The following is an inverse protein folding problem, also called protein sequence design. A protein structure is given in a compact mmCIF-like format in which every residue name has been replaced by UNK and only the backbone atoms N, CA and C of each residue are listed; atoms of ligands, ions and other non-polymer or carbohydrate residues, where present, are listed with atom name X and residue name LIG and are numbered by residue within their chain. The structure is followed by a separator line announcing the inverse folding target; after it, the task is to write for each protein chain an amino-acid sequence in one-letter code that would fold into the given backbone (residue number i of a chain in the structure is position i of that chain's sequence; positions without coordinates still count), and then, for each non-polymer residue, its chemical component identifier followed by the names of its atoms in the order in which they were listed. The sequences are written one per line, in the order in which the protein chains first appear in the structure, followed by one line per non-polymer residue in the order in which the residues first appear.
data_IF_774428696180
#
_entry.id   IF_774428696180
#
_cell.length_a   1.000
_cell.length_b   1.000
_cell.length_c   1.000
_cell.angle_alpha   90.00
_cell.angle_beta   90.00
_cell.angle_gamma   90.00
#
_symmetry.space_group_name_H-M   'P 1'
#
loop_
_entity.id
_entity.type
_entity.pdbx_description
1 polymer ?
#
# COMPACT_ATOMS: atom_id res chain seq x y z
N UNK A 1 9.36 -13.98 15.81
CA UNK A 1 10.35 -13.33 16.12
C UNK A 1 10.61 -12.52 14.87
N UNK A 2 10.38 -12.43 13.55
CA UNK A 2 11.04 -11.89 12.53
C UNK A 2 10.10 -10.67 12.37
N UNK A 3 8.54 -10.69 12.96
CA UNK A 3 7.28 -9.35 13.10
C UNK A 3 7.67 -8.77 14.50
N UNK A 4 8.08 -9.47 15.38
CA UNK A 4 8.59 -8.49 16.47
C UNK A 4 10.02 -8.12 16.08
N UNK A 5 10.75 -8.01 15.48
CA UNK A 5 11.94 -7.56 14.85
C UNK A 5 11.48 -6.47 14.23
N UNK A 6 10.86 -6.43 13.33
CA UNK A 6 9.99 -5.37 12.47
C UNK A 6 9.65 -4.52 12.90
N UNK A 7 8.59 -4.48 13.89
CA UNK A 7 7.85 -4.11 14.82
C UNK A 7 8.39 -3.57 15.49
N UNK A 8 9.41 -3.89 16.17
CA UNK A 8 10.61 -2.66 16.98
C UNK A 8 11.58 -2.11 16.43
N UNK A 9 11.57 -2.69 15.59
CA UNK A 9 12.95 -1.78 13.89
C UNK A 9 12.12 -0.38 13.90
N UNK A 10 10.69 -0.59 13.63
CA UNK A 10 9.73 0.82 13.30
C UNK A 10 9.40 1.37 14.41
N UNK A 11 9.50 0.89 15.65
CA UNK A 11 8.84 1.61 17.38
C UNK A 11 10.22 2.46 17.64
N UNK A 12 11.90 1.51 17.37
CA UNK A 12 12.99 1.90 17.86
C UNK A 12 13.70 3.07 16.48
N UNK A 13 13.03 2.96 15.53
CA UNK A 13 13.23 4.32 14.33
C UNK A 13 12.67 5.32 15.01
N UNK A 14 11.28 5.14 15.39
CA UNK A 14 10.77 6.23 15.95
C UNK A 14 10.80 6.73 17.10
N UNK A 15 11.56 6.12 18.10
CA UNK A 15 12.21 6.47 19.20
C UNK A 15 13.45 7.09 18.82
N UNK A 16 13.85 6.89 18.04
CA UNK A 16 15.55 7.29 17.60
C UNK A 16 15.40 8.56 16.87
N UNK A 17 13.92 8.79 16.23
CA UNK A 17 13.50 10.12 16.31
C UNK A 17 13.27 11.27 16.74
N UNK A 18 12.81 10.94 17.76
CA UNK A 18 12.02 11.08 18.85
C UNK A 18 12.82 11.63 19.90
N UNK A 19 14.22 11.08 20.14
CA UNK A 19 15.07 11.14 21.11
C UNK A 19 16.18 11.94 20.62
N UNK A 20 16.16 12.12 19.38
CA UNK A 20 17.55 13.21 18.57
C UNK A 20 16.89 13.90 18.39
N UNK A 21 15.15 14.24 18.58
CA UNK A 21 14.74 15.90 18.25
C UNK A 21 14.98 16.15 19.73
N UNK A 22 14.63 15.28 20.78
CA UNK A 22 14.52 15.85 22.07
C UNK A 22 15.87 16.60 22.57
N UNK A 23 17.19 16.13 22.46
CA UNK A 23 18.44 16.32 23.13
C UNK A 23 19.24 16.63 21.79
N UNK A 24 19.08 17.29 20.85
CA UNK A 24 20.05 17.92 20.07
C UNK A 24 20.19 19.33 20.39
N UNK A 25 20.82 19.79 20.91
CA UNK A 25 21.51 21.40 21.08
C UNK A 25 22.02 22.00 19.58
N UNK A 26 20.77 21.97 18.78
CA UNK A 26 21.32 22.13 17.07
C UNK A 26 21.84 23.84 16.90
N UNK A 27 23.47 23.76 16.24
CA UNK A 27 23.81 24.87 15.52
C UNK A 27 23.11 25.68 14.94
N UNK A 28 22.98 26.96 15.39
CA UNK A 28 22.22 28.49 14.33
C UNK A 28 21.83 27.94 13.12
N UNK A 29 22.83 27.21 12.16
CA UNK A 29 23.06 26.70 10.99
C UNK A 29 21.89 26.04 10.63
N UNK A 30 21.28 25.07 11.65
CA UNK A 30 20.24 24.22 11.47
C UNK A 30 18.67 24.52 11.90
N UNK A 31 18.68 25.64 12.26
CA UNK A 31 17.54 26.36 12.17
C UNK A 31 16.26 25.97 11.23
N UNK A 32 16.53 26.43 9.77
CA UNK A 32 15.50 26.09 8.76
C UNK A 32 15.49 24.41 8.47
N UNK A 33 16.18 23.82 9.27
CA UNK A 33 15.93 22.59 8.57
C UNK A 33 14.88 22.04 9.61
N UNK A 34 14.62 22.29 10.87
CA UNK A 34 13.81 22.28 11.71
C UNK A 34 12.16 22.71 11.16
N UNK A 35 12.06 23.70 10.43
CA UNK A 35 10.61 24.00 9.95
C UNK A 35 10.25 23.42 8.26
N UNK A 36 11.04 22.14 8.04
CA UNK A 36 10.90 21.49 6.96
C UNK A 36 11.10 20.68 7.54
N UNK A 37 11.85 19.89 8.19
CA UNK A 37 12.14 18.47 8.76
C UNK A 37 10.87 17.45 8.98
N UNK A 38 9.87 18.02 9.59
CA UNK A 38 8.42 17.28 9.87
C UNK A 38 8.03 16.87 9.19
N UNK A 39 7.87 18.05 7.65
CA UNK A 39 7.13 17.57 7.33
C UNK A 39 7.44 16.35 5.99
N UNK A 40 8.86 16.66 5.54
CA UNK A 40 9.95 15.40 4.73
C UNK A 40 10.17 14.32 5.37
N UNK A 41 9.84 13.97 7.08
CA UNK A 41 9.81 12.76 7.60
C UNK A 41 8.49 12.35 7.58
N UNK A 42 7.52 13.16 7.68
CA UNK A 42 6.02 12.45 7.50
C UNK A 42 5.94 12.42 6.31
N UNK A 43 6.25 12.80 5.08
CA UNK A 43 6.14 12.61 3.58
C UNK A 43 7.07 10.81 3.40
N UNK A 44 8.27 10.65 4.06
CA UNK A 44 9.02 9.46 4.09
C UNK A 44 8.24 8.64 4.40
N UNK A 45 7.96 9.00 5.78
CA UNK A 45 7.26 7.85 6.51
C UNK A 45 6.02 7.10 6.06
N UNK A 46 5.12 8.32 5.41
CA UNK A 46 4.05 8.00 4.37
C UNK A 46 4.44 7.13 3.37
N UNK A 47 5.19 7.55 2.78
CA UNK A 47 5.61 6.67 1.32
C UNK A 47 5.94 5.25 1.74
N UNK A 48 7.00 5.31 2.86
CA UNK A 48 7.24 3.63 3.72
C UNK A 48 6.06 3.06 3.63
N UNK A 49 4.99 3.49 4.85
CA UNK A 49 3.67 2.88 4.99
C UNK A 49 3.19 2.43 3.37
N UNK A 50 3.11 3.02 2.82
CA UNK A 50 2.19 3.21 1.42
C UNK A 50 2.83 1.94 0.82
N UNK A 51 3.75 1.78 0.32
CA UNK A 51 4.99 1.14 -0.15
C UNK A 51 4.79 -0.97 0.36
N UNK A 52 5.02 -0.77 1.79
CA UNK A 52 5.26 -1.85 2.53
C UNK A 52 3.21 -2.13 2.92
N UNK A 53 2.22 -1.41 2.82
CA UNK A 53 0.97 -1.59 3.04
C UNK A 53 0.22 -3.22 2.56
N UNK A 54 0.97 -3.57 1.21
CA UNK A 54 0.24 -4.68 0.73
C UNK A 54 0.66 -5.54 1.67
N UNK A 55 1.95 -5.62 2.07
CA UNK A 55 2.29 -6.86 2.52
C UNK A 55 2.62 -6.62 3.87
N UNK A 56 2.19 -5.98 4.75
CA UNK A 56 1.46 -5.79 5.94
C UNK A 56 0.29 -6.09 6.62
N UNK A 57 -0.62 -6.03 5.48
CA UNK A 57 -2.21 -6.42 5.68
C UNK A 57 -2.35 -8.19 5.24
N UNK A 58 -1.42 -8.67 4.02
CA UNK A 58 -1.51 -10.40 4.14
C UNK A 58 -0.21 -10.54 5.74
N UNK A 59 1.01 -9.84 6.31
CA UNK A 59 1.10 -10.41 7.48
C UNK A 59 0.01 -10.41 8.81
N UNK A 60 -0.65 -9.11 8.48
CA UNK A 60 -1.32 -8.62 9.47
C UNK A 60 -2.45 -9.66 9.56
N UNK A 61 -2.98 -10.08 8.83
CA UNK A 61 -4.07 -11.05 8.10
C UNK A 61 -4.13 -12.54 8.64
N UNK A 62 -2.39 -13.20 8.29
CA UNK A 62 -2.06 -14.17 8.35
C UNK A 62 -1.49 -14.27 10.17
N UNK A 63 -1.23 -13.35 10.77
CA UNK A 63 -0.93 -13.79 12.30
C UNK A 63 -2.99 -13.77 13.45
N UNK A 64 -3.56 -13.05 12.46
CA UNK A 64 -5.10 -13.51 12.94
C UNK A 64 -5.32 -15.35 12.70
N UNK A 65 -5.16 -15.62 11.79
CA UNK A 65 -5.11 -16.99 11.13
C UNK A 65 -4.69 -18.03 12.18
N UNK A 66 -3.20 -17.78 12.04
CA UNK A 66 -1.86 -18.91 12.59
C UNK A 66 -1.37 -18.49 13.78
N UNK A 67 -1.99 -17.42 14.65
CA UNK A 67 -1.23 -16.69 15.42
C UNK A 67 -1.46 -17.52 16.64
N UNK A 68 -0.23 -18.11 17.47
CA UNK A 68 -0.66 -18.95 18.61
C UNK A 68 -1.11 -17.88 20.13
N UNK A 69 -0.14 -16.54 19.86
CA UNK A 69 -0.46 -15.88 20.69
C UNK A 69 -0.76 -14.32 20.98
N UNK A 70 -1.70 -14.49 21.81
CA UNK A 70 -2.96 -13.18 22.08
C UNK A 70 -2.08 -11.89 21.46
N UNK A 71 -0.88 -11.82 22.15
CA UNK A 71 -0.08 -10.51 22.23
C UNK A 71 0.18 -9.48 21.01
N UNK A 72 0.76 -10.98 19.99
CA UNK A 72 0.95 -10.68 18.87
C UNK A 72 -0.12 -10.29 17.75
N UNK A 73 -1.66 -11.02 17.74
CA UNK A 73 -2.52 -11.04 17.09
C UNK A 73 -2.91 -9.50 17.22
N UNK A 74 -3.04 -9.24 19.10
CA UNK A 74 -3.36 -7.15 19.42
C UNK A 74 -2.84 -6.34 18.75
N UNK A 75 -1.44 -7.23 18.48
CA UNK A 75 -0.36 -6.05 17.98
C UNK A 75 -0.61 -5.64 16.43
N UNK A 76 -0.72 -7.19 15.65
CA UNK A 76 -1.29 -6.87 14.66
C UNK A 76 -2.37 -6.35 14.31
N UNK A 77 -3.61 -6.26 14.91
CA UNK A 77 -4.95 -5.47 14.38
C UNK A 77 -4.16 -4.02 14.61
N UNK A 78 -3.79 -3.40 16.18
CA UNK A 78 -3.37 -2.06 16.06
C UNK A 78 -2.53 -1.65 15.24
N UNK A 79 -0.90 -2.27 14.53
CA UNK A 79 -0.81 -1.88 13.21
C UNK A 79 -1.30 -1.85 12.07
N UNK A 80 -2.17 -2.88 11.74
CA UNK A 80 -3.25 -2.43 10.76
C UNK A 80 -3.80 -1.33 10.57
N UNK A 81 -4.81 -1.34 12.32
CA UNK A 81 -5.58 -0.36 11.92
C UNK A 81 -4.56 0.99 12.26
N UNK A 82 -3.50 1.03 12.40
CA UNK A 82 -2.60 2.38 12.42
C UNK A 82 -2.61 2.92 10.78
N UNK A 83 -1.82 2.02 10.42
CA UNK A 83 -1.41 2.05 8.98
C UNK A 83 -2.51 2.14 7.88
N UNK A 84 -3.69 1.71 7.89
CA UNK A 84 -4.95 2.11 7.05
C UNK A 84 -5.66 2.90 8.07
N UNK A 85 -5.88 3.28 8.76
CA UNK A 85 -6.39 4.56 9.39
C UNK A 85 -5.30 5.51 8.76
N UNK A 86 -4.10 5.78 9.13
CA UNK A 86 -3.35 6.90 8.29
C UNK A 86 -3.82 7.03 6.48
N UNK A 87 -3.33 6.01 5.65
CA UNK A 87 -3.99 6.42 4.59
C UNK A 87 -5.26 6.58 4.51
N UNK A 88 -6.31 6.07 4.84
CA UNK A 88 -7.74 6.62 4.70
C UNK A 88 -7.37 7.67 5.18
N UNK A 89 -7.05 8.17 6.16
CA UNK A 89 -7.26 9.54 6.45
C UNK A 89 -6.62 10.70 5.38
N UNK A 90 -5.72 10.55 4.70
CA UNK A 90 -4.66 11.32 3.74
C UNK A 90 -5.55 10.71 2.62
N UNK A 91 -6.07 9.84 2.37
CA UNK A 91 -7.38 9.86 0.90
C UNK A 91 -8.29 10.58 1.60
N UNK A 92 -8.93 10.98 2.43
CA UNK A 92 -10.11 11.31 2.65
C UNK A 92 -9.69 13.04 2.31
N UNK A 93 -8.42 13.35 3.36
CA UNK A 93 -7.92 14.86 3.48
C UNK A 93 -8.03 15.45 1.97
N UNK A 94 -6.99 14.32 0.65
CA UNK A 94 -6.19 14.75 -0.34
C UNK A 94 -7.90 15.22 -1.17
N UNK A 95 -8.75 14.11 -1.06
CA UNK A 95 -10.38 13.80 -1.65
C UNK A 95 -11.03 15.21 -1.21
N UNK A 96 -10.75 16.02 0.20
CA UNK A 96 -11.42 17.13 0.75
C UNK A 96 -11.09 18.10 0.20
N UNK A 97 -9.58 18.14 0.13
CA UNK A 97 -8.74 19.16 -0.99
C UNK A 97 -9.24 19.52 -2.17
N UNK A 98 -9.59 18.35 -3.18
CA UNK A 98 -9.56 18.23 -4.40
C UNK A 98 -11.16 18.53 -4.62
N UNK A 99 -12.35 18.52 -3.74
CA UNK A 99 -13.19 19.32 -3.72
C UNK A 99 -13.40 20.10 -3.61
N UNK A 100 -12.43 21.26 -2.81
CA UNK A 100 -12.78 22.57 -2.24
C UNK A 100 -12.12 23.19 -3.31
N UNK A 101 -10.48 22.55 -3.97
CA UNK A 101 -10.33 23.59 -5.20
C UNK A 101 -11.01 22.92 -5.93
N UNK A 102 -11.52 22.62 -6.75
CA UNK A 102 -12.89 22.44 -7.83
C UNK A 102 -14.17 23.12 -7.68
N UNK A 103 -14.65 23.58 -6.92
CA UNK A 103 -15.69 24.44 -5.97
C UNK A 103 -14.75 25.71 -6.08
N UNK A 104 -13.93 26.27 -5.85
CA UNK A 104 -12.79 27.37 -6.15
C UNK A 104 -12.92 27.73 -7.08
N UNK A 105 -11.59 26.80 -8.08
CA UNK A 105 -11.44 27.41 -9.52
C UNK A 105 -11.93 26.66 -10.31
N UNK A 106 -13.12 25.79 -10.63
CA UNK A 106 -13.72 24.82 -11.03
C UNK A 106 -12.74 24.03 -11.71
N UNK A 107 -11.14 23.26 -11.36
CA UNK A 107 -10.48 21.95 -11.70
C UNK A 107 -9.93 21.69 -10.42
N UNK A 108 -9.92 20.57 -10.48
CA UNK A 108 -8.78 19.97 -9.83
C UNK A 108 -7.32 19.75 -10.37
N UNK A 109 -6.71 20.18 -11.03
CA UNK A 109 -5.48 21.03 -11.66
C UNK A 109 -4.51 21.40 -10.42
N UNK A 110 -5.12 22.23 -9.34
CA UNK A 110 -5.14 23.21 -7.68
C UNK A 110 -4.02 21.85 -7.25
N UNK A 111 -4.24 21.15 -7.25
CA UNK A 111 -3.79 19.92 -6.66
C UNK A 111 -1.94 19.74 -6.98
N UNK A 112 -2.17 20.09 -8.32
CA UNK A 112 -0.50 19.91 -8.93
C UNK A 112 0.23 21.53 -8.97
N UNK A 113 -0.53 22.62 -9.15
CA UNK A 113 0.25 23.77 -9.11
C UNK A 113 0.04 24.56 -7.66
N UNK A 114 -1.00 24.04 -6.26
CA UNK A 114 -0.31 25.09 -5.45
C UNK A 114 0.48 24.23 -4.60
N UNK A 115 1.71 24.60 -4.57
CA UNK A 115 3.26 24.27 -4.31
C UNK A 115 2.70 24.12 -2.54
N UNK A 116 2.00 24.53 -1.90
CA UNK A 116 1.68 24.04 -0.45
C UNK A 116 0.85 22.74 -0.13
N UNK A 117 0.08 22.30 -1.03
CA UNK A 117 -0.58 21.05 -1.39
C UNK A 117 0.16 20.08 -1.85
N UNK A 118 0.96 20.72 -3.01
CA UNK A 118 1.87 19.42 -4.24
C UNK A 118 2.86 19.04 -2.86
N UNK A 119 3.53 20.04 -1.71
CA UNK A 119 4.33 19.49 -1.43
C UNK A 119 4.41 18.27 -0.19
N UNK A 120 3.24 18.50 0.23
CA UNK A 120 2.31 17.60 1.49
C UNK A 120 1.93 16.46 0.90
N UNK A 121 1.44 15.95 -0.37
CA UNK A 121 0.11 15.62 -0.74
C UNK A 121 0.73 14.64 -2.13
N UNK A 122 1.75 15.12 -2.70
CA UNK A 122 2.26 15.04 -4.43
C UNK A 122 2.47 13.21 -4.17
N UNK A 123 3.40 12.66 -3.04
CA UNK A 123 3.74 11.62 -3.19
C UNK A 123 2.22 10.50 -3.78
N UNK A 124 0.92 10.69 -2.98
CA UNK A 124 0.25 9.42 -3.87
C UNK A 124 0.00 9.91 -5.21
N UNK A 125 -0.36 10.87 -5.46
CA UNK A 125 -0.79 11.28 -6.93
C UNK A 125 0.34 11.69 -7.83
N UNK A 126 1.59 12.01 -7.63
CA UNK A 126 2.27 13.02 -8.32
C UNK A 126 2.85 11.69 -9.68
N UNK A 127 2.53 10.34 -9.59
CA UNK A 127 3.07 9.65 -10.55
C UNK A 127 2.12 9.37 -11.65
N UNK A 128 0.75 9.66 -11.25
CA UNK A 128 -0.48 10.06 -12.11
C UNK A 128 -0.69 11.11 -12.92
N UNK A 129 -1.13 11.29 -14.22
CA UNK A 129 -1.48 12.47 -15.06
C UNK A 129 -3.02 13.51 -13.77
N UNK A 130 -2.85 14.74 -14.41
CA UNK A 130 -3.67 15.56 -13.24
C UNK A 130 -5.14 14.87 -13.42
N UNK A 131 -5.70 14.01 -14.45
CA UNK A 131 -7.02 13.41 -14.83
C UNK A 131 -6.95 12.45 -13.44
N UNK A 132 -6.01 11.84 -13.32
CA UNK A 132 -6.27 10.63 -12.49
C UNK A 132 -5.50 10.32 -11.49
N UNK A 133 -5.83 11.69 -10.77
CA UNK A 133 -5.18 11.81 -9.22
C UNK A 133 -5.99 10.84 -8.50
N UNK A 134 -7.17 10.79 -8.71
CA UNK A 134 -7.89 10.16 -7.64
C UNK A 134 -7.72 8.36 -7.84
N UNK A 135 -6.52 7.75 -8.86
CA UNK A 135 -6.19 6.60 -8.54
C UNK A 135 -5.58 5.62 -7.49
N UNK A 136 -5.24 6.65 -6.91
CA UNK A 136 -4.45 6.55 -5.73
C UNK A 136 -5.14 5.48 -4.76
N UNK A 137 -6.70 5.57 -4.54
CA UNK A 137 -7.91 5.26 -3.64
C UNK A 137 -8.06 3.57 -4.18
N UNK A 138 -7.80 3.52 -5.35
CA UNK A 138 -8.49 1.68 -5.95
C UNK A 138 -7.32 1.36 -5.78
N UNK A 139 -5.63 1.85 -5.70
CA UNK A 139 -4.43 1.00 -5.48
C UNK A 139 -4.37 0.62 -4.17
N UNK A 140 -4.95 1.37 -3.20
CA UNK A 140 -4.73 1.18 -1.79
C UNK A 140 -5.85 -0.13 -1.54
N UNK A 141 -7.15 0.57 -2.13
CA UNK A 141 -8.45 -0.92 -2.42
C UNK A 141 -7.15 -2.17 -2.52
N UNK A 142 -6.95 -2.21 -3.64
CA UNK A 142 -6.00 -2.89 -4.28
C UNK A 142 -5.11 -3.79 -3.35
N UNK A 143 -4.56 -3.33 -2.65
CA UNK A 143 -3.34 -3.27 -1.83
C UNK A 143 -3.88 -4.33 -0.66
N UNK A 144 -5.02 -3.47 0.15
CA UNK A 144 -5.56 -4.27 0.87
C UNK A 144 -6.38 -5.69 0.70
N UNK A 145 -7.13 -5.54 -0.39
CA UNK A 145 -7.99 -6.95 -0.93
C UNK A 145 -7.06 -8.14 -1.30
N UNK A 146 -6.25 -7.62 -2.06
CA UNK A 146 -4.50 -8.72 -2.23
C UNK A 146 -4.21 -9.10 -1.12
N UNK A 147 -3.60 -8.53 -0.03
CA UNK A 147 -3.79 -8.65 0.99
C UNK A 147 -4.45 -10.14 1.97
N UNK A 148 -5.82 -9.53 1.82
CA UNK A 148 -6.90 -10.32 2.58
C UNK A 148 -6.77 -11.54 2.25
N UNK A 149 -7.06 -11.55 0.46
CA UNK A 149 -7.54 -12.90 -0.10
C UNK A 149 -6.39 -13.61 -0.38
N UNK A 150 -4.59 -13.43 0.07
CA UNK A 150 -3.84 -14.39 0.19
C UNK A 150 -3.66 -15.25 1.42
N UNK A 151 -4.50 -13.82 2.35
CA UNK A 151 -4.45 -14.55 3.79
C UNK A 151 -5.72 -15.49 4.20
N UNK A 152 -6.94 -15.08 3.57
CA UNK A 152 -8.01 -15.69 3.75
C UNK A 152 -7.92 -17.24 2.67
N UNK A 153 -7.61 -17.13 1.43
CA UNK A 153 -7.10 -18.28 0.71
C UNK A 153 -5.82 -19.07 1.79
N UNK A 154 -5.80 -19.20 2.72
CA UNK A 154 -4.61 -20.23 3.16
C UNK A 154 -4.96 -21.37 3.70
N UNK A 155 -4.60 -22.56 3.02
CA UNK A 155 -5.36 -24.17 3.38
C UNK A 155 -6.31 -24.40 2.04
N UNK A 156 -6.71 -23.26 1.29
CA UNK A 156 -7.64 -23.37 0.20
C UNK A 156 -6.74 -22.78 -1.22
N UNK A 157 -5.58 -23.28 -1.70
CA UNK A 157 -5.11 -22.48 -2.87
C UNK A 157 -5.60 -22.72 -4.52
N UNK A 158 -6.91 -22.93 -4.53
CA UNK A 158 -7.85 -23.11 -5.76
C UNK A 158 -8.40 -21.55 -5.27
N UNK A 159 -9.20 -21.68 -4.20
CA UNK A 159 -9.75 -19.83 -3.79
C UNK A 159 -8.58 -18.66 -3.43
N UNK A 160 -7.25 -18.85 -3.28
CA UNK A 160 -6.15 -17.71 -3.33
C UNK A 160 -6.03 -17.51 -4.61
N UNK A 161 -5.59 -18.28 -5.55
CA UNK A 161 -5.30 -18.50 -6.87
C UNK A 161 -6.48 -17.85 -7.39
N UNK A 162 -7.40 -18.27 -7.46
CA UNK A 162 -9.08 -17.31 -8.31
C UNK A 162 -8.61 -16.16 -8.00
N UNK A 163 -9.01 -16.04 -6.78
CA UNK A 163 -9.24 -14.98 -6.05
C UNK A 163 -8.33 -13.55 -6.39
N UNK A 164 -6.76 -14.62 -6.26
CA UNK A 164 -5.64 -13.28 -6.46
C UNK A 164 -5.98 -13.38 -8.45
N UNK A 165 -5.99 -13.91 -9.41
CA UNK A 165 -6.48 -13.77 -10.72
C UNK A 165 -7.25 -12.83 -11.03
N UNK A 166 -8.75 -12.72 -10.17
CA UNK A 166 -9.33 -11.71 -10.40
C UNK A 166 -9.06 -10.08 -9.64
N UNK A 167 -8.37 -10.03 -8.75
CA UNK A 167 -7.80 -8.81 -8.43
C UNK A 167 -6.90 -8.19 -9.49
N UNK A 168 -5.86 -9.23 -9.93
CA UNK A 168 -4.87 -8.75 -10.93
C UNK A 168 -5.36 -8.62 -11.72
N UNK A 169 -6.37 -9.07 -12.40
CA UNK A 169 -7.12 -8.93 -13.66
C UNK A 169 -8.04 -7.83 -13.68
N UNK A 170 -8.65 -7.38 -12.52
CA UNK A 170 -9.02 -6.00 -12.92
C UNK A 170 -8.37 -4.99 -12.81
N UNK A 171 -7.38 -5.25 -11.56
CA UNK A 171 -6.17 -4.18 -12.02
C UNK A 171 -5.60 -3.48 -12.86
N UNK A 172 -5.91 -4.77 -14.15
CA UNK A 172 -4.87 -5.23 -15.13
C UNK A 172 -5.67 -4.24 -16.55
N UNK A 173 -7.42 -4.52 -16.27
CA UNK A 173 -7.85 -3.57 -17.43
C UNK A 173 -7.75 -2.49 -16.84
N UNK A 174 -7.91 -2.01 -15.24
CA UNK A 174 -8.33 -0.74 -15.39
C UNK A 174 -6.94 -0.17 -15.52
N UNK A 175 -5.55 -0.35 -15.60
CA UNK A 175 -4.19 0.43 -16.38
C UNK A 175 -4.03 0.15 -17.62
N UNK A 176 -4.78 -0.51 -18.28
CA UNK A 176 -4.56 -0.96 -19.89
C UNK A 176 -6.00 0.54 -20.23
N UNK A 177 -7.23 0.45 -20.04
CA UNK A 177 -8.01 1.57 -20.22
C UNK A 177 -8.06 2.49 -19.83
N UNK A 178 -7.14 3.35 -18.85
CA UNK A 178 -7.19 4.25 -18.16
C UNK A 178 -5.96 5.17 -18.95
N UNK A 179 -4.81 4.24 -18.71
CA UNK A 179 -3.36 4.66 -18.95
C UNK A 179 -2.39 5.65 -18.50
N UNK A 180 -2.66 5.49 -16.45
CA UNK A 180 -3.16 6.76 -15.61
C UNK A 180 -1.82 7.45 -15.49
N UNK A 181 -0.50 6.84 -15.67
CA UNK A 181 0.62 7.24 -15.44
C UNK A 181 1.27 8.66 -16.33
N UNK A 182 2.12 9.65 -15.76
CA UNK A 182 2.22 10.72 -16.68
C UNK A 182 3.10 10.56 -17.76
N UNK A 183 4.20 9.93 -17.07
CA UNK A 183 5.43 9.42 -18.13
C UNK A 183 4.87 8.25 -18.88
N UNK A 184 5.11 8.12 -20.48
CA UNK A 184 4.89 6.95 -21.18
C UNK A 184 5.88 5.51 -20.55
N UNK A 185 6.90 5.41 -20.14
CA UNK A 185 7.82 4.26 -19.73
C UNK A 185 7.23 4.41 -18.33
N UNK A 186 6.86 4.97 -17.53
CA UNK A 186 6.20 4.57 -16.27
C UNK A 186 4.70 3.60 -16.73
N UNK A 187 3.51 4.00 -17.66
CA UNK A 187 2.93 2.97 -17.95
C UNK A 187 3.36 1.93 -18.40
N UNK A 188 4.52 1.82 -19.10
CA UNK A 188 4.79 0.44 -20.02
C UNK A 188 4.85 -0.43 -18.81
N UNK A 189 6.11 -0.04 -17.74
CA UNK A 189 6.80 -0.63 -16.78
C UNK A 189 5.57 -0.60 -16.17
N UNK A 190 4.76 0.24 -16.00
CA UNK A 190 3.35 -0.81 -14.25
C UNK A 190 2.95 -1.65 -15.35
N UNK A 191 2.57 -1.55 -16.66
CA UNK A 191 1.53 -2.15 -17.31
C UNK A 191 2.37 -3.96 -17.47
N UNK A 192 3.36 -3.87 -17.92
CA UNK A 192 4.32 -5.13 -17.79
C UNK A 192 4.59 -5.56 -16.49
N UNK A 193 4.69 -5.21 -15.66
CA UNK A 193 4.91 -5.64 -14.34
C UNK A 193 3.28 -6.52 -13.82
N UNK A 194 2.22 -5.89 -14.33
CA UNK A 194 1.23 -6.24 -13.96
C UNK A 194 0.66 -7.58 -15.24
N UNK A 195 0.95 -7.34 -16.29
CA UNK A 195 0.83 -8.34 -17.27
C UNK A 195 1.63 -9.85 -16.82
N UNK A 196 3.13 -9.81 -16.07
CA UNK A 196 4.14 -11.11 -15.75
C UNK A 196 3.14 -11.48 -14.62
N UNK A 197 2.74 -10.61 -13.29
CA UNK A 197 1.97 -10.72 -12.26
C UNK A 197 0.68 -11.56 -12.70
N UNK A 198 -0.04 -11.63 -13.87
CA UNK A 198 -1.32 -12.29 -13.75
C UNK A 198 -0.74 -13.60 -14.56
N UNK A 199 0.18 -13.39 -15.60
CA UNK A 199 0.77 -14.71 -15.85
C UNK A 199 1.21 -15.92 -14.62
N UNK A 200 2.20 -14.95 -14.06
CA UNK A 200 2.74 -15.93 -12.80
C UNK A 200 1.35 -16.47 -11.95
N UNK A 201 0.05 -15.79 -11.82
CA UNK A 201 -1.00 -16.42 -11.03
C UNK A 201 -1.79 -17.52 -11.43
N UNK A 202 -1.56 -17.17 -13.09
CA UNK A 202 -2.64 -18.32 -13.99
C UNK A 202 -1.39 -19.24 -13.87
N UNK A 203 -0.16 -19.24 -13.72
CA UNK A 203 0.77 -20.92 -14.00
C UNK A 203 0.39 -21.71 -12.37
N UNK A 204 0.47 -20.71 -11.32
CA UNK A 204 -0.29 -21.45 -10.08
C UNK A 204 -1.18 -21.66 -10.04
N UNK A 205 -2.33 -21.66 -10.55
CA UNK A 205 -3.61 -21.63 -11.05
C UNK A 205 -3.53 -22.72 -11.58
N UNK A 206 -2.86 -23.18 -12.35
CA UNK A 206 -2.73 -24.29 -13.75
C UNK A 206 -2.20 -25.76 -12.31
N UNK A 207 -1.31 -25.14 -11.85
CA UNK A 207 -0.14 -26.10 -10.82
C UNK A 207 -1.20 -26.45 -9.89
N UNK A 208 -2.06 -25.60 -9.00
CA UNK A 208 -3.66 -25.97 -7.91
C UNK A 208 -4.18 -26.73 -8.46
N UNK A 209 -5.07 -26.60 -9.91
CA UNK A 209 -6.00 -27.75 -10.32
C UNK A 209 -5.25 -28.85 -10.82
N UNK A 210 -4.18 -29.16 -11.39
CA UNK A 210 -3.14 -30.08 -11.87
C UNK A 210 -3.04 -30.83 -10.01
N UNK A 211 -3.02 -30.52 -9.16
CA UNK A 211 -2.39 -30.99 -7.60
C UNK A 211 -3.67 -31.32 -6.94
N UNK A 212 -4.75 -30.46 -7.31
CA UNK A 212 -6.17 -30.94 -6.35
C UNK A 212 -6.78 -31.97 -7.27
N UNK A 213 -6.95 -32.40 -8.57
CA UNK A 213 -7.41 -32.93 -9.61
C UNK A 213 -6.68 -34.41 -8.96
N UNK A 214 -5.09 -34.32 -8.52
CA UNK A 214 -4.41 -35.70 -8.11
C UNK A 214 -4.52 -36.04 -7.08
N UNK A 215 -4.99 -35.34 -6.17
CA UNK A 215 -5.67 -35.40 -4.61
C UNK A 215 -6.49 -36.24 -4.48
N UNK A 216 -7.82 -35.97 -5.25
CA UNK A 216 -9.24 -36.40 -5.46
C UNK A 216 -9.39 -37.76 -5.76
N UNK A 217 -7.87 -38.15 -6.43
CA UNK A 217 -7.79 -39.59 -7.36
C UNK A 217 -6.85 -40.48 -6.75
N UNK A 218 -6.92 -40.29 -5.53
CA UNK A 218 -5.28 -41.23 -4.69
C UNK A 218 -6.04 -41.35 -2.97
N UNK A 219 -7.16 -42.02 -3.19
CA UNK A 219 -8.26 -42.77 -1.80
C UNK A 219 -8.07 -44.15 -2.85
N UNK A 220 -7.66 -44.87 -3.11
CA UNK A 220 -7.50 -46.78 -2.86
C UNK A 220 -6.48 -47.31 -2.11
N UNK A 221 -7.07 -47.76 -1.10
CA UNK A 221 -6.10 -48.79 -0.52
C UNK A 221 -5.76 -48.06 1.06
#
# INVERSE_FOLDING_TARGET
IVIAAIVVSILLVKVILEFWALFGSFPKALSGFREHYWGSIARTITSLILLLYGIWVLYCIFQFTHGDSWAANTLAGVTLAVFTGILAFFAWKIWNTARKLKQAEGDSSGLYEKKEVWVKYSLFYESYKKDYWWLFIPIIIYMFAKGTIIAAGDGHGLFQALGQLIVEALLLILLLWKRPYERKSGNVISITIQVVRVISVVCILVFVEQFGIAQTTQTVT
#
